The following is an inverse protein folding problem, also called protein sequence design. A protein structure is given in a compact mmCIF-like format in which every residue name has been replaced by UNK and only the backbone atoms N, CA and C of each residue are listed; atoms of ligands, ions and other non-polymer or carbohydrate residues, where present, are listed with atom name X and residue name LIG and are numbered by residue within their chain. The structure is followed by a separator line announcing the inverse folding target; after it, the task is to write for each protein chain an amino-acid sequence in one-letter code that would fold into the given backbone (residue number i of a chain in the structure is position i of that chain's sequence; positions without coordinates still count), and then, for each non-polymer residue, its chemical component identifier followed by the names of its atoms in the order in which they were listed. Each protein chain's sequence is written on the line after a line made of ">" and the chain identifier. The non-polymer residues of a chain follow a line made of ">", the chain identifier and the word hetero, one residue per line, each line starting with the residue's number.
data_IF_525076358911
#
_entry.id   IF_525076358911
#
_cell.length_a   1.000
_cell.length_b   1.000
_cell.length_c   1.000
_cell.angle_alpha   90.00
_cell.angle_beta   90.00
_cell.angle_gamma   90.00
#
_symmetry.space_group_name_H-M   'P 1'
#
loop_
_entity.id
_entity.type
_entity.pdbx_description
1 polymer ?
#
# COMPACT_ATOMS: atom_id res chain seq x y z
N UNK A 1 15.18 -11.42 10.02
CA UNK A 1 14.73 -11.70 10.88
C UNK A 1 12.52 -12.24 11.00
N UNK A 2 12.27 -12.95 11.85
CA UNK A 2 11.00 -13.31 11.84
C UNK A 2 9.72 -12.39 11.87
N UNK A 3 8.81 -12.61 11.32
CA UNK A 3 7.81 -11.03 10.95
C UNK A 3 7.30 -11.04 12.67
N UNK A 4 7.30 -12.41 13.46
CA UNK A 4 6.83 -12.23 14.66
C UNK A 4 7.52 -11.01 15.33
N UNK A 5 8.70 -11.12 14.84
CA UNK A 5 10.00 -10.17 16.20
C UNK A 5 10.04 -8.67 15.73
N UNK A 6 9.07 -8.64 14.12
CA UNK A 6 9.51 -7.44 13.50
C UNK A 6 8.68 -5.87 14.42
N UNK A 7 7.29 -6.48 14.84
CA UNK A 7 6.52 -5.20 15.81
C UNK A 7 7.60 -4.28 17.21
N UNK A 8 8.03 -5.12 17.83
CA UNK A 8 9.10 -5.11 18.97
C UNK A 8 10.07 -5.17 18.46
N UNK A 9 10.64 -4.77 17.25
CA UNK A 9 11.75 -4.45 16.70
C UNK A 9 12.10 -3.05 16.67
N UNK A 10 10.96 -2.79 15.61
CA UNK A 10 10.13 -1.35 15.12
C UNK A 10 9.95 -1.13 16.80
N UNK A 11 9.70 -0.96 17.12
CA UNK A 11 9.34 -0.51 18.49
C UNK A 11 11.08 0.01 19.55
N UNK A 12 11.90 -0.63 19.22
CA UNK A 12 12.84 -0.53 20.02
C UNK A 12 13.68 0.30 19.25
N UNK A 13 13.80 0.31 17.68
CA UNK A 13 14.94 1.04 16.95
C UNK A 13 14.36 2.12 16.74
N UNK A 14 12.97 2.30 16.86
CA UNK A 14 12.52 3.94 16.14
C UNK A 14 11.51 4.18 17.20
N UNK A 15 11.23 3.67 17.97
CA UNK A 15 9.85 4.43 19.08
C UNK A 15 8.63 4.35 18.45
N UNK A 16 8.32 3.58 16.97
CA UNK A 16 7.34 3.30 16.70
C UNK A 16 6.17 2.21 16.99
N UNK A 17 5.15 2.26 17.59
CA UNK A 17 4.00 1.28 17.51
C UNK A 17 3.19 1.14 16.93
N UNK A 18 3.24 1.57 15.57
CA UNK A 18 2.15 1.51 14.09
C UNK A 18 3.01 0.41 13.14
N UNK A 19 2.75 -0.66 12.98
CA UNK A 19 3.44 -1.16 11.86
C UNK A 19 2.62 -1.71 10.45
N UNK A 20 3.47 -2.11 9.84
CA UNK A 20 2.38 -2.82 8.65
C UNK A 20 3.57 -3.79 7.90
N UNK A 21 2.98 -4.86 8.23
CA UNK A 21 3.23 -6.17 7.47
C UNK A 21 3.47 -6.48 6.24
N UNK A 22 4.24 -7.24 5.30
CA UNK A 22 3.91 -7.58 4.20
C UNK A 22 3.82 -8.94 3.88
N UNK A 23 3.03 -9.38 3.32
CA UNK A 23 2.28 -11.00 3.10
C UNK A 23 3.38 -12.03 2.76
N UNK A 24 4.63 -11.48 1.75
CA UNK A 24 5.78 -12.19 1.45
C UNK A 24 6.59 -12.54 2.87
N UNK A 25 6.52 -11.81 3.64
CA UNK A 25 7.16 -12.13 5.18
C UNK A 25 6.55 -13.51 5.94
N UNK A 26 4.91 -13.54 5.37
CA UNK A 26 4.75 -14.70 6.04
C UNK A 26 5.01 -15.96 6.26
N UNK A 27 5.33 -16.33 6.82
CA UNK A 27 6.33 -18.05 6.90
C UNK A 27 5.07 -19.17 6.59
N UNK A 28 4.15 -18.76 6.56
CA UNK A 28 2.57 -19.62 7.50
C UNK A 28 1.18 -18.34 7.38
N UNK A 29 0.20 -19.42 6.88
CA UNK A 29 -1.36 -18.43 6.89
C UNK A 29 -1.80 -19.42 7.30
N UNK A 30 -1.31 -20.48 8.20
CA UNK A 30 -2.26 -21.06 8.84
C UNK A 30 -2.87 -20.44 10.12
N UNK A 31 -3.98 -20.59 10.68
CA UNK A 31 -4.73 -19.95 11.59
C UNK A 31 -3.74 -20.00 12.81
N UNK A 32 -2.92 -21.15 13.16
CA UNK A 32 -2.13 -21.00 13.90
C UNK A 32 -0.71 -20.27 14.04
N UNK A 33 -0.75 -19.73 12.81
CA UNK A 33 0.52 -18.60 12.68
C UNK A 33 0.06 -17.78 12.53
N UNK A 34 -1.03 -17.05 12.57
CA UNK A 34 -1.70 -15.79 12.64
C UNK A 34 -1.73 -15.11 13.83
N UNK A 35 -2.62 -16.07 14.80
CA UNK A 35 -3.15 -15.98 15.78
C UNK A 35 -1.44 -15.86 16.81
N UNK A 36 -0.51 -16.65 16.57
CA UNK A 36 0.94 -16.46 17.39
C UNK A 36 1.29 -15.16 16.81
N UNK A 37 1.30 -14.71 15.41
CA UNK A 37 1.71 -13.07 14.97
C UNK A 37 1.02 -11.95 15.64
N UNK A 38 -0.53 -12.28 15.57
CA UNK A 38 -1.04 -11.26 16.20
C UNK A 38 -1.04 -10.86 17.75
N UNK A 39 -0.58 -12.33 18.42
CA UNK A 39 -0.62 -11.58 19.99
C UNK A 39 1.30 -11.30 20.03
N UNK A 40 1.99 -11.66 19.30
CA UNK A 40 2.93 -10.58 18.91
C UNK A 40 3.53 -9.22 19.16
N UNK A 41 2.93 -9.11 18.07
CA UNK A 41 2.15 -7.90 17.96
C UNK A 41 1.63 -6.95 19.57
N UNK A 42 0.56 -7.60 19.78
CA UNK A 42 0.04 -7.03 21.04
C UNK A 42 0.77 -7.24 22.47
N UNK A 43 1.59 -8.63 22.61
CA UNK A 43 3.23 -8.56 23.45
C UNK A 43 3.81 -7.21 23.36
N UNK A 44 3.91 -6.67 22.03
CA UNK A 44 4.85 -5.51 22.11
C UNK A 44 4.15 -4.31 22.02
N UNK A 45 2.87 -4.26 22.67
CA UNK A 45 2.29 -2.91 22.53
C UNK A 45 2.08 -2.19 21.59
N UNK A 46 2.14 -2.90 20.28
CA UNK A 46 2.06 -2.71 18.75
C UNK A 46 0.76 -2.78 18.25
N UNK A 47 0.38 -1.98 17.04
CA UNK A 47 -0.90 -2.06 16.22
C UNK A 47 -0.40 -2.08 14.67
N UNK A 48 -1.13 -2.82 13.78
CA UNK A 48 -0.93 -3.19 12.89
C UNK A 48 -1.82 -1.84 12.06
N UNK A 49 -1.61 -0.76 11.32
CA UNK A 49 -2.04 -0.08 10.69
C UNK A 49 -2.86 -0.58 8.92
N UNK A 50 -2.05 -1.42 8.58
CA UNK A 50 -2.40 -2.03 6.56
C UNK A 50 -2.01 -2.77 7.03
N UNK A 51 -1.95 -4.10 5.61
CA UNK A 51 -1.08 -5.17 5.50
C UNK A 51 -0.55 -5.05 4.10
N UNK A 52 0.73 -5.21 4.06
CA UNK A 52 0.54 -4.87 2.05
C UNK A 52 0.26 -6.37 1.64
N UNK A 53 -0.03 -6.72 0.69
CA UNK A 53 -0.73 -8.31 -0.27
C UNK A 53 -0.16 -7.69 -1.75
N UNK A 54 0.85 -8.96 -2.12
CA UNK A 54 0.87 -9.10 -3.64
C UNK A 54 0.10 -10.19 -3.80
N UNK A 55 -0.46 -9.88 -4.99
CA UNK A 55 -0.81 -11.34 -5.70
C UNK A 55 -0.31 -11.35 -7.36
N UNK A 56 -0.27 -12.60 -7.71
CA UNK A 56 0.23 -12.99 -8.99
C UNK A 56 -0.89 -12.65 -10.16
N UNK A 57 -2.58 -12.37 -9.83
CA UNK A 57 -3.41 -12.67 -11.23
C UNK A 57 -4.00 -11.23 -10.78
N UNK A 58 -4.26 -10.70 -12.62
CA UNK A 58 -4.83 -9.59 -12.44
C UNK A 58 -6.29 -9.28 -11.97
N UNK A 59 -6.66 -8.73 -11.62
CA UNK A 59 -8.48 -8.39 -11.53
C UNK A 59 -8.53 -7.62 -13.14
N UNK A 60 -7.79 -7.45 -13.92
CA UNK A 60 -8.79 -6.90 -15.08
C UNK A 60 -8.21 -7.61 -16.45
N UNK A 61 -7.66 -8.75 -16.26
CA UNK A 61 -7.15 -9.82 -17.24
C UNK A 61 -8.26 -10.42 -18.29
N UNK A 62 -8.06 -10.33 -19.55
CA UNK A 62 -9.37 -10.86 -20.34
C UNK A 62 -10.15 -12.20 -19.78
N UNK A 63 -9.33 -12.66 -19.18
CA UNK A 63 -9.95 -14.26 -18.76
C UNK A 63 -10.42 -14.60 -17.40
N UNK A 64 -11.79 -14.49 -17.30
CA UNK A 64 -12.57 -14.72 -15.93
C UNK A 64 -11.85 -15.46 -15.20
N UNK A 65 -11.54 -15.97 -15.09
CA UNK A 65 -10.96 -17.41 -14.49
C UNK A 65 -9.73 -16.49 -13.71
N UNK A 66 -8.83 -15.89 -14.76
CA UNK A 66 -8.06 -15.28 -13.88
C UNK A 66 -8.60 -13.86 -12.65
N UNK A 67 -9.26 -13.16 -13.80
CA UNK A 67 -10.14 -12.17 -12.74
C UNK A 67 -10.29 -12.76 -11.30
N UNK A 68 -10.88 -13.88 -11.25
CA UNK A 68 -11.73 -14.46 -10.30
C UNK A 68 -10.91 -15.01 -9.33
N UNK A 69 -9.73 -15.27 -9.41
CA UNK A 69 -7.98 -16.09 -9.04
C UNK A 69 -7.53 -14.46 -7.82
N UNK A 70 -8.06 -13.78 -8.73
CA UNK A 70 -7.11 -12.42 -7.81
C UNK A 70 -8.63 -11.77 -6.59
N UNK A 71 -9.18 -11.76 -7.34
CA UNK A 71 -10.71 -12.07 -5.81
C UNK A 71 -10.33 -12.92 -5.04
N UNK A 72 -10.81 -13.83 -5.08
CA UNK A 72 -10.13 -15.59 -4.16
C UNK A 72 -9.14 -14.68 -3.41
N UNK A 73 -7.88 -14.63 -3.61
CA UNK A 73 -7.04 -14.28 -3.22
C UNK A 73 -6.94 -12.86 -2.18
N UNK A 74 -8.13 -12.02 -2.67
CA UNK A 74 -7.75 -10.71 -1.95
C UNK A 74 -9.03 -10.66 -0.64
N UNK A 75 -9.75 -11.30 -0.91
CA UNK A 75 -10.93 -12.14 -0.02
C UNK A 75 -10.33 -12.81 1.34
N UNK A 76 -9.23 -13.73 0.98
CA UNK A 76 -8.80 -14.40 1.57
C UNK A 76 -7.91 -13.49 2.70
N UNK A 77 -6.80 -12.34 1.82
CA UNK A 77 -6.29 -11.27 2.68
C UNK A 77 -7.42 -10.79 3.61
N UNK A 78 -8.31 -10.55 2.76
CA UNK A 78 -9.12 -9.74 3.75
C UNK A 78 -9.23 -10.49 5.43
N UNK A 79 -9.68 -11.44 4.99
CA UNK A 79 -9.60 -12.73 6.53
C UNK A 79 -8.65 -12.42 7.48
N UNK A 80 -7.34 -12.82 6.60
CA UNK A 80 -6.16 -12.04 7.50
C UNK A 80 -5.95 -11.22 7.82
N UNK A 81 -6.29 -10.17 7.51
CA UNK A 81 -5.92 -8.91 7.91
C UNK A 81 -7.29 -8.62 9.53
N UNK A 82 -8.08 -8.61 8.73
CA UNK A 82 -9.43 -9.12 10.45
C UNK A 82 -9.25 -10.03 11.09
N UNK A 83 -8.44 -11.16 11.24
CA UNK A 83 -7.88 -11.55 12.12
C UNK A 83 -6.72 -11.57 12.75
N UNK A 84 -5.91 -10.67 12.66
CA UNK A 84 -5.05 -9.95 13.13
C UNK A 84 -4.96 -8.69 13.53
N UNK A 85 -6.25 -8.09 12.88
CA UNK A 85 -6.88 -6.52 13.99
C UNK A 85 -6.08 -5.65 12.85
N UNK A 86 -5.81 -5.49 11.45
CA UNK A 86 -5.53 -4.99 10.91
C UNK A 86 -7.03 -4.14 9.54
N UNK A 87 -6.86 -2.73 10.30
CA UNK A 87 -7.67 -2.23 9.99
C UNK A 87 -7.80 -2.26 8.57
N UNK A 88 -7.11 -2.30 7.30
CA UNK A 88 -6.63 -1.98 6.19
C UNK A 88 -5.90 -3.16 5.55
N UNK A 89 -5.92 -3.65 4.15
CA UNK A 89 -4.98 -4.08 3.30
C UNK A 89 -4.78 -2.91 2.64
N UNK A 90 -3.50 -3.13 1.97
CA UNK A 90 -3.17 -2.55 0.25
C UNK A 90 -3.24 -3.89 -0.38
N UNK A 91 -3.82 -3.92 -1.48
CA UNK A 91 -3.69 -4.95 -2.76
C UNK A 91 -3.30 -4.31 -4.14
N UNK A 92 -2.79 -5.29 -4.48
CA UNK A 92 -1.42 -4.96 -5.89
C UNK A 92 -2.66 -5.34 -7.10
N UNK A 93 -2.51 -4.48 -8.25
CA UNK A 93 -3.54 -5.03 -9.45
C UNK A 93 -2.11 -5.38 -10.94
N UNK A 94 -1.61 -6.74 -10.56
CA UNK A 94 -0.52 -6.92 -11.49
C UNK A 94 -0.82 -6.89 -12.72
N UNK A 95 0.00 -6.21 -13.87
CA UNK A 95 -0.41 -6.16 -14.79
C UNK A 95 -0.78 -7.65 -15.98
N UNK A 96 -2.13 -7.49 -16.68
CA UNK A 96 -2.26 -8.67 -17.39
C UNK A 96 -1.60 -9.22 -17.98
N UNK A 97 -1.31 -10.31 -18.44
CA UNK A 97 -0.62 -10.72 -19.79
C UNK A 97 -0.99 -11.00 -21.51
N UNK A 98 -2.75 -10.94 -21.10
CA UNK A 98 -3.83 -10.86 -21.94
C UNK A 98 -4.67 -10.18 -22.60
N UNK A 99 -4.19 -8.64 -21.54
CA UNK A 99 -5.05 -7.84 -22.31
C UNK A 99 -4.29 -6.29 -21.18
N UNK A 100 -4.71 -4.93 -22.00
CA UNK A 100 -4.67 -3.98 -21.79
C UNK A 100 -5.35 -4.11 -20.11
N UNK A 101 -4.71 -2.63 -19.31
CA UNK A 101 -5.41 -2.17 -18.53
C UNK A 101 -7.32 -1.76 -18.37
N UNK A 102 -7.68 -2.33 -17.82
CA UNK A 102 -9.40 -2.06 -18.58
C UNK A 102 -10.11 -1.59 -17.18
N UNK A 103 -10.60 -0.63 -16.96
CA UNK A 103 -11.58 0.39 -15.66
C UNK A 103 -12.68 -0.83 -15.71
N UNK A 104 -13.08 -1.12 -16.67
CA UNK A 104 -14.58 -1.83 -16.31
C UNK A 104 -14.04 -3.20 -16.18
N UNK A 105 -13.43 -3.92 -16.14
CA UNK A 105 -12.94 -5.22 -15.60
C UNK A 105 -12.71 -5.01 -14.60
N UNK A 106 -11.34 -4.30 -14.02
CA UNK A 106 -10.71 -3.79 -12.87
C UNK A 106 -12.03 -3.49 -11.56
N UNK A 107 -12.85 -2.50 -12.17
CA UNK A 107 -13.83 -2.13 -11.26
C UNK A 107 -14.69 -2.84 -10.64
N UNK A 108 -15.31 -3.88 -11.78
CA UNK A 108 -15.95 -5.49 -11.24
C UNK A 108 -15.28 -6.47 -10.29
N UNK A 109 -14.31 -6.44 -10.42
CA UNK A 109 -13.61 -6.99 -9.36
C UNK A 109 -13.11 -7.23 -8.46
N UNK A 110 -12.96 -5.53 -8.37
CA UNK A 110 -12.47 -4.76 -6.96
C UNK A 110 -13.66 -4.64 -6.53
N UNK A 111 -14.92 -4.47 -6.83
CA UNK A 111 -16.31 -3.67 -6.23
C UNK A 111 -16.60 -5.30 -5.17
N UNK A 112 -16.22 -6.51 -6.19
CA UNK A 112 -16.27 -7.88 -4.67
C UNK A 112 -15.78 -7.45 -4.36
N UNK A 113 -14.31 -7.24 -4.21
CA UNK A 113 -13.34 -7.27 -3.02
C UNK A 113 -14.18 -6.35 -1.97
N UNK A 114 -14.00 -4.94 -2.40
CA UNK A 114 -14.61 -3.68 -1.41
C UNK A 114 -16.11 -4.63 -1.14
N UNK A 115 -16.60 -5.50 -1.08
CA UNK A 115 -17.95 -5.47 -0.59
C UNK A 115 -17.68 -6.31 0.27
N UNK A 116 -17.15 -7.46 -0.41
CA UNK A 116 -16.65 -8.59 1.30
C UNK A 116 -15.90 -7.81 2.12
N UNK A 117 -14.86 -6.75 1.65
CA UNK A 117 -13.92 -6.50 2.72
C UNK A 117 -14.82 -5.21 3.88
N UNK A 118 -15.68 -4.87 3.37
CA UNK A 118 -16.57 -3.73 4.09
C UNK A 118 -17.75 -4.80 5.19
N UNK A 119 -17.82 -6.22 4.80
CA UNK A 119 -18.25 -7.10 5.77
C UNK A 119 -17.56 -7.08 7.08
N UNK A 120 -16.23 -7.37 6.50
CA UNK A 120 -15.53 -7.63 7.53
C UNK A 120 -14.58 -6.68 8.29
N UNK A 121 -15.30 -5.38 8.07
CA UNK A 121 -14.53 -3.70 8.30
C UNK A 121 -13.27 -3.69 8.26
N UNK A 122 -12.40 -4.08 6.87
CA UNK A 122 -11.31 -3.87 6.62
C UNK A 122 -11.58 -3.01 4.87
N UNK A 123 -10.71 -2.03 5.38
CA UNK A 123 -10.30 -0.96 3.97
C UNK A 123 -9.60 -1.49 2.57
N UNK A 124 -10.00 -0.93 1.56
CA UNK A 124 -9.07 -1.92 1.18
C UNK A 124 -8.33 -0.40 -0.19
N UNK A 125 -7.06 -0.68 0.07
CA UNK A 125 -6.05 -0.01 -0.66
C UNK A 125 -5.50 -0.19 -2.02
N UNK A 126 -5.19 0.29 -3.18
CA UNK A 126 -4.70 0.87 -4.27
C UNK A 126 -3.76 1.27 -4.11
N UNK A 127 -2.30 0.39 -4.55
CA UNK A 127 -0.86 1.59 -4.35
C UNK A 127 -0.62 1.79 -5.84
N UNK A 128 -0.04 2.85 -6.42
CA UNK A 128 0.80 3.30 -7.26
C UNK A 128 2.09 2.44 -7.39
N UNK A 129 1.84 1.61 -7.76
CA UNK A 129 3.02 0.94 -8.02
C UNK A 129 3.90 0.65 -8.83
N UNK A 130 3.37 -0.58 -9.88
CA UNK A 130 3.94 -0.37 -11.37
C UNK A 130 3.57 0.36 -12.04
N UNK A 131 4.50 1.08 -13.42
CA UNK A 131 3.85 1.59 -14.48
C UNK A 131 3.16 1.27 -15.72
N UNK A 132 1.84 0.05 -15.35
CA UNK A 132 1.47 -0.34 -16.35
C UNK A 132 -0.08 -0.36 -15.77
N UNK A 133 -0.16 -1.12 -14.51
CA UNK A 133 -1.39 -0.97 -14.07
C UNK A 133 -1.67 -0.45 -12.86
N UNK A 134 -0.98 0.17 -12.33
CA UNK A 134 -0.98 0.98 -10.74
C UNK A 134 -0.50 2.36 -11.25
N UNK A 135 -0.41 2.89 -12.42
CA UNK A 135 -0.53 4.25 -12.84
C UNK A 135 -1.38 4.96 -12.21
N UNK A 136 -1.51 6.35 -11.80
CA UNK A 136 -2.53 6.75 -10.52
C UNK A 136 -3.52 7.12 -11.27
N UNK A 137 -3.44 7.89 -12.40
CA UNK A 137 -4.77 8.20 -12.81
C UNK A 137 -5.41 7.01 -13.45
N UNK A 138 -5.03 6.00 -13.72
CA UNK A 138 -5.43 4.48 -14.11
C UNK A 138 -6.90 3.91 -12.50
N UNK A 139 -5.80 4.00 -11.85
CA UNK A 139 -6.18 3.92 -10.18
C UNK A 139 -7.58 5.05 -9.72
N UNK A 140 -7.18 5.87 -9.73
CA UNK A 140 -8.14 7.07 -9.84
C UNK A 140 -9.46 6.63 -10.68
N UNK A 141 -9.15 6.30 -11.88
CA UNK A 141 -10.50 5.75 -12.86
C UNK A 141 -10.94 4.64 -12.26
N UNK A 142 -10.05 3.81 -11.74
CA UNK A 142 -10.98 2.98 -10.71
C UNK A 142 -11.68 2.67 -9.68
N UNK A 143 -11.11 3.39 -8.95
CA UNK A 143 -11.58 3.65 -7.38
C UNK A 143 -13.13 4.82 -8.08
N UNK A 144 -12.69 5.53 -8.81
CA UNK A 144 -14.26 6.61 -9.21
C UNK A 144 -15.69 5.53 -9.57
N UNK A 145 -14.78 4.65 -10.34
CA UNK A 145 -15.88 3.46 -11.14
C UNK A 145 -16.74 2.69 -9.91
N UNK A 146 -15.58 2.13 -9.24
CA UNK A 146 -16.57 1.56 -8.00
C UNK A 146 -17.47 1.90 -7.35
N UNK A 147 -16.72 3.25 -6.61
CA UNK A 147 -17.66 4.03 -5.61
C UNK A 147 -18.34 3.49 -4.68
N UNK A 148 -17.10 3.06 -4.01
CA UNK A 148 -17.62 2.35 -2.77
C UNK A 148 -16.56 2.99 -1.70
N UNK A 149 -17.15 3.49 -0.64
CA UNK A 149 -16.82 3.76 0.97
C UNK A 149 -15.84 2.89 1.60
N UNK A 150 -15.75 1.57 0.94
CA UNK A 150 -14.24 0.34 1.07
C UNK A 150 -13.06 0.52 0.65
N UNK A 151 -13.15 1.20 -0.62
CA UNK A 151 -11.96 0.99 -1.69
C UNK A 151 -11.35 2.65 -1.51
N UNK A 152 -10.27 2.89 -1.31
CA UNK A 152 -9.09 3.95 -1.48
C UNK A 152 -8.07 3.90 -1.85
N UNK A 153 -7.27 5.14 -2.11
CA UNK A 153 -6.09 5.10 -2.85
C UNK A 153 -5.21 5.04 -1.29
N UNK A 154 -3.79 4.56 -1.59
CA UNK A 154 -2.69 4.49 -0.83
C UNK A 154 -1.45 5.56 -2.01
N UNK A 155 -1.43 6.40 -1.89
CA UNK A 155 -0.17 7.41 -2.64
C UNK A 155 0.91 6.80 -1.98
N UNK A 156 1.68 6.57 -3.18
CA UNK A 156 3.25 6.60 -2.42
C UNK A 156 3.84 7.19 -3.29
N UNK A 157 4.87 8.40 -2.63
CA UNK A 157 5.98 9.05 -2.87
C UNK A 157 6.91 8.93 -3.99
N UNK A 158 7.01 7.90 -4.00
CA UNK A 158 8.51 7.99 -5.08
C UNK A 158 8.45 6.72 -6.36
N UNK A 159 7.62 5.40 -6.22
CA UNK A 159 7.40 4.49 -7.03
C UNK A 159 6.89 5.01 -8.83
N UNK A 160 6.02 5.75 -8.89
CA UNK A 160 5.59 6.49 -10.01
C UNK A 160 6.89 7.69 -10.54
N UNK A 161 7.42 7.82 -9.60
CA UNK A 161 8.34 8.71 -9.93
C UNK A 161 9.59 8.02 -10.66
N UNK A 162 9.73 7.35 -9.85
CA UNK A 162 10.91 6.01 -10.87
C UNK A 162 10.52 6.10 -11.70
N UNK A 163 9.77 5.64 -12.37
CA UNK A 163 8.85 4.79 -13.52
C UNK A 163 9.04 6.33 -14.38
N UNK A 164 8.60 7.12 -14.64
CA UNK A 164 7.85 8.35 -15.44
C UNK A 164 9.17 8.66 -16.33
N UNK A 165 8.52 9.11 -17.44
CA UNK A 165 9.49 10.03 -18.16
C UNK A 165 8.95 11.40 -18.25
N UNK A 166 8.15 11.73 -16.97
CA UNK A 166 7.68 13.30 -17.10
C UNK A 166 7.63 13.25 -15.21
N UNK A 167 8.15 14.08 -14.83
CA UNK A 167 7.71 13.67 -13.62
C UNK A 167 6.79 14.96 -13.24
N UNK A 168 6.07 15.91 -13.35
CA UNK A 168 5.38 16.54 -13.62
C UNK A 168 4.18 16.08 -13.50
N UNK A 169 3.71 14.89 -14.60
CA UNK A 169 2.86 14.04 -14.81
C UNK A 169 2.70 12.75 -13.47
N UNK A 170 3.93 12.21 -12.97
CA UNK A 170 4.02 12.17 -11.75
C UNK A 170 3.35 12.47 -10.59
N UNK A 171 3.78 13.63 -9.93
CA UNK A 171 3.22 14.40 -9.58
C UNK A 171 1.63 15.23 -9.87
N UNK A 172 1.52 15.19 -10.31
CA UNK A 172 -0.33 15.35 -11.00
C UNK A 172 -1.24 13.82 -10.43
N UNK A 173 -0.60 13.13 -11.14
CA UNK A 173 -1.15 11.52 -10.42
C UNK A 173 -1.26 11.31 -9.26
N UNK A 174 -0.23 11.60 -8.26
CA UNK A 174 0.12 11.52 -6.64
C UNK A 174 -0.76 12.61 -6.10
N UNK A 175 -0.46 13.55 -6.41
CA UNK A 175 -2.17 14.60 -6.11
C UNK A 175 -3.59 13.95 -6.32
N UNK A 176 -3.57 13.53 -7.59
CA UNK A 176 -5.09 13.05 -8.19
C UNK A 176 -5.36 11.93 -7.03
N UNK A 177 -4.32 11.01 -6.75
CA UNK A 177 -4.93 10.00 -5.67
C UNK A 177 -5.13 10.41 -4.45
N UNK A 178 -4.33 11.42 -3.58
CA UNK A 178 -4.77 11.96 -2.21
C UNK A 178 -5.79 12.38 -2.00
N UNK A 179 -7.21 13.01 -3.77
CA UNK A 179 -8.08 13.11 -3.91
C UNK A 179 -9.24 12.06 -2.58
N UNK A 180 -8.47 10.45 -2.98
CA UNK A 180 -8.76 9.20 -2.81
C UNK A 180 -8.51 8.71 -1.74
N UNK A 181 -7.25 9.36 -1.02
CA UNK A 181 -6.39 8.55 0.39
C UNK A 181 -7.47 9.10 1.18
N UNK A 182 -7.44 7.75 2.35
CA UNK A 182 -7.74 7.87 3.57
C UNK A 182 -6.98 7.27 4.55
N UNK A 183 -6.73 6.19 4.46
CA UNK A 183 -6.02 5.44 5.36
C UNK A 183 -4.40 5.76 5.93
N UNK A 184 -4.09 5.24 4.93
CA UNK A 184 -2.18 5.34 4.99
C UNK A 184 -1.80 5.64 3.47
N UNK A 185 -0.40 6.18 3.56
CA UNK A 185 0.01 6.82 2.22
C UNK A 185 1.65 6.16 2.78
N UNK A 186 2.35 5.76 1.74
CA UNK A 186 3.71 5.36 1.90
C UNK A 186 4.38 6.63 1.01
N UNK A 187 5.94 6.49 2.67
CA UNK A 187 6.47 7.52 2.75
C UNK A 187 7.80 7.29 2.05
N UNK A 188 8.04 8.09 0.80
CA UNK A 188 9.51 7.70 0.45
C UNK A 188 10.46 9.23 0.38
N UNK A 189 11.69 9.40 0.64
CA UNK A 189 12.30 10.52 -0.20
C UNK A 189 13.15 10.43 -1.30
N UNK A 190 13.12 8.82 -1.53
CA UNK A 190 13.90 8.47 -2.81
C UNK A 190 13.40 7.30 -3.58
N UNK A 191 13.81 6.82 -4.45
CA UNK A 191 13.72 5.74 -5.02
C UNK A 191 14.92 5.40 -5.85
N UNK A 192 15.26 3.90 -6.10
CA UNK A 192 16.03 3.52 -7.01
C UNK A 192 15.91 2.96 -7.99
N UNK A 193 16.00 3.84 -9.22
CA UNK A 193 15.63 3.21 -11.08
C UNK A 193 16.43 1.77 -10.87
N UNK A 194 15.87 0.72 -11.87
CA UNK A 194 16.51 -0.36 -12.10
C UNK A 194 18.10 -0.32 -12.55
N UNK A 195 18.63 1.20 -13.06
CA UNK A 195 19.59 1.08 -13.67
C UNK A 195 20.72 2.00 -12.35
N UNK A 196 19.76 1.98 -11.61
CA UNK A 196 20.77 2.53 -9.96
C UNK A 196 21.07 4.00 -9.81
N UNK A 197 19.97 4.34 -10.68
CA UNK A 197 20.22 5.93 -10.58
C UNK A 197 19.23 6.70 -9.80
N UNK A 198 19.54 7.34 -8.44
CA UNK A 198 18.37 7.73 -7.25
C UNK A 198 17.72 8.57 -7.86
N UNK A 199 16.22 8.55 -7.81
CA UNK A 199 15.11 9.62 -7.92
C UNK A 199 14.87 10.18 -6.92
N UNK A 200 14.94 11.74 -5.94
CA UNK A 200 14.41 12.42 -4.84
C UNK A 200 13.16 12.54 -5.30
N UNK A 201 12.05 12.57 -4.11
CA UNK A 201 10.91 13.08 -3.77
C UNK A 201 11.26 14.77 -3.83
N UNK A 202 10.49 15.85 -4.34
CA UNK A 202 10.34 16.64 -3.94
C UNK A 202 9.17 16.77 -2.67
N UNK A 203 9.53 16.95 -1.43
CA UNK A 203 8.67 16.14 0.22
C UNK A 203 7.81 17.33 0.05
N UNK A 204 8.55 18.74 0.15
CA UNK A 204 7.33 20.20 0.13
C UNK A 204 6.18 19.89 -0.54
N UNK A 205 6.61 19.08 -2.00
CA UNK A 205 5.55 19.33 -3.13
C UNK A 205 4.50 18.03 -2.63
N UNK A 206 5.01 17.35 -2.34
CA UNK A 206 4.44 16.02 -2.07
C UNK A 206 2.93 15.91 -0.67
N UNK A 207 3.80 17.00 0.18
CA UNK A 207 3.18 17.07 1.22
C UNK A 207 1.99 18.30 1.52
N UNK A 208 2.45 19.50 0.29
CA UNK A 208 1.32 20.25 -0.14
C UNK A 208 0.09 19.46 -0.06
N UNK A 209 0.26 18.39 -1.31
CA UNK A 209 -1.23 17.65 -1.36
C UNK A 209 -1.52 16.94 0.20
N UNK A 210 -1.24 16.08 0.83
CA UNK A 210 -1.44 15.97 2.06
C UNK A 210 -2.17 17.29 2.81
N UNK A 211 -1.60 18.34 2.53
CA UNK A 211 -2.70 19.82 3.71
C UNK A 211 -3.91 20.23 2.36
N UNK A 212 -3.57 20.05 1.15
CA UNK A 212 -4.41 20.64 0.24
C UNK A 212 -5.95 19.64 0.85
N UNK A 213 -5.66 18.01 0.58
CA UNK A 213 -6.77 17.10 0.50
C UNK A 213 -7.18 17.05 2.02
N UNK A 214 -6.68 17.62 3.27
CA UNK A 214 -6.41 17.84 4.39
C UNK A 214 -6.35 16.17 5.11
N UNK A 215 -5.32 15.65 4.62
CA UNK A 215 -5.09 14.08 4.78
C UNK A 215 -5.34 13.96 6.13
N UNK A 216 -5.76 12.87 7.14
CA UNK A 216 -5.26 12.40 8.46
C UNK A 216 -5.45 10.84 8.64
N UNK A 217 -4.66 10.09 7.72
CA UNK A 217 -4.37 8.59 7.46
C UNK A 217 -2.71 8.58 8.36
N UNK A 218 -2.04 7.43 8.09
CA UNK A 218 -0.76 7.40 8.50
C UNK A 218 0.15 7.52 7.51
N UNK A 219 1.39 7.93 7.88
CA UNK A 219 2.48 7.47 6.67
C UNK A 219 3.66 6.69 7.13
N UNK A 220 3.37 5.48 6.38
CA UNK A 220 4.19 4.66 6.64
C UNK A 220 5.50 4.87 6.00
N UNK A 221 6.61 4.38 6.68
CA UNK A 221 8.06 4.72 5.87
C UNK A 221 8.37 3.44 5.16
N UNK A 222 9.06 3.66 4.14
CA UNK A 222 9.62 3.01 3.19
C UNK A 222 10.79 3.23 2.59
N UNK A 223 12.00 2.13 3.00
CA UNK A 223 13.56 2.55 2.57
C UNK A 223 13.71 1.37 1.31
N UNK A 224 13.77 1.84 0.36
CA UNK A 224 14.34 1.25 -0.86
C UNK A 224 14.72 2.14 -1.77
N UNK A 225 16.01 1.83 -1.06
CA UNK A 225 17.53 2.36 -2.21
C UNK A 225 18.65 2.02 -1.06
N UNK A 226 19.79 2.03 -2.10
CA UNK A 226 21.48 1.89 -1.00
C UNK A 226 21.39 2.46 -0.14
N UNK A 227 22.08 1.80 0.80
CA UNK A 227 22.59 2.68 2.54
C UNK A 227 22.12 1.93 3.72
N UNK A 228 22.56 2.50 5.02
CA UNK A 228 22.03 2.24 6.69
C UNK A 228 20.06 2.11 6.44
N UNK A 229 19.50 1.02 5.89
CA UNK A 229 18.21 1.08 6.64
C UNK A 229 17.73 1.85 7.94
N UNK A 230 18.59 1.37 9.07
CA UNK A 230 18.19 1.69 10.29
C UNK A 230 18.20 3.51 9.97
N UNK A 231 19.44 4.20 9.64
CA UNK A 231 19.61 5.64 9.98
C UNK A 231 18.53 6.19 8.93
N UNK A 232 18.35 5.60 7.92
CA UNK A 232 17.59 6.10 6.40
C UNK A 232 16.21 6.49 7.02
N UNK A 233 15.24 5.50 7.57
CA UNK A 233 14.42 5.16 8.14
C UNK A 233 14.63 5.79 8.91
N UNK A 234 15.30 6.27 10.59
CA UNK A 234 15.15 7.24 11.60
C UNK A 234 15.02 8.44 10.31
N UNK A 235 15.57 8.95 9.61
CA UNK A 235 15.48 10.22 9.14
C UNK A 235 15.02 10.49 8.15
N UNK A 236 13.95 9.36 7.38
CA UNK A 236 13.20 9.66 6.94
C UNK A 236 11.47 9.86 8.08
N UNK A 237 11.42 9.38 9.15
CA UNK A 237 10.74 9.25 10.06
C UNK A 237 10.57 10.78 10.87
N UNK A 238 11.84 11.66 10.89
CA UNK A 238 12.06 12.82 11.27
C UNK A 238 11.78 13.90 10.63
N UNK A 239 11.56 13.59 9.30
CA UNK A 239 11.79 14.63 8.13
C UNK A 239 9.62 14.59 8.32
N UNK A 240 9.54 13.75 7.57
CA UNK A 240 7.97 13.35 7.94
C UNK A 240 7.40 14.08 9.13
N UNK A 241 7.66 13.84 10.18
CA UNK A 241 7.23 14.71 11.63
C UNK A 241 7.72 15.91 11.39
N UNK A 242 8.47 16.45 11.01
CA UNK A 242 8.76 18.15 10.65
C UNK A 242 8.10 18.75 9.75
N UNK A 243 7.75 17.74 9.00
CA UNK A 243 6.39 18.18 7.14
C UNK A 243 5.36 18.20 7.80
N UNK A 244 4.95 17.31 8.85
CA UNK A 244 3.43 17.29 9.14
C UNK A 244 2.85 18.24 10.61
N UNK A 245 3.74 19.23 11.01
CA UNK A 245 3.99 20.54 11.94
C UNK A 245 3.62 21.85 11.04
#
# INVERSE_FOLDING_TARGET
>A
MDLKDFAAHAKEKFGIDKIEPWSGHFSSIDAKYIEQFRLTVDRAQCYIVNMVVDGESSPYAADSAERAKAVDLSKRWVDIAAAINSPSIRINMPAASDSAPDVGRAADSLCRVADYAAEKRVLVNLENDNPVSEDPFFIVSVIEKVNNPWLHALPDFANTLASAKDPEHAYAGIDAMFAHAYSICHMKDAEAKKDGQLIRVDMVRTFASIEKYGYKGYCSMEWDRPGDPYLGTANLIKTTIQMLR
#
